data_IF_265304591730
#
_entry.id   IF_265304591730
#
_cell.length_a   1.000
_cell.length_b   1.000
_cell.length_c   1.000
_cell.angle_alpha   90.00
_cell.angle_beta   90.00
_cell.angle_gamma   90.00
#
_symmetry.space_group_name_H-M   'P 1'
#
loop_
_entity.id
_entity.type
_entity.pdbx_description
1 polymer ?
#
# COMPACT_ATOMS: atom_id res chain seq x y z
N UNK A 1 -15.06 9.69 -17.77
CA UNK A 1 -14.19 9.89 -17.27
C UNK A 1 -14.75 9.86 -15.92
N UNK A 2 -13.82 9.95 -14.96
CA UNK A 2 -14.50 10.22 -13.25
C UNK A 2 -13.65 10.76 -12.82
N UNK A 3 -13.74 12.20 -12.41
CA UNK A 3 -12.55 12.62 -10.99
C UNK A 3 -13.39 12.67 -9.90
N UNK A 4 -12.65 11.56 -8.86
CA UNK A 4 -13.03 12.06 -7.38
C UNK A 4 -11.94 12.94 -6.80
N UNK A 5 -12.18 14.19 -6.08
CA UNK A 5 -11.62 14.49 -5.23
C UNK A 5 -12.19 14.48 -3.22
N UNK A 6 -11.19 14.30 -2.91
CA UNK A 6 -11.64 14.38 -1.26
C UNK A 6 -10.59 14.84 -0.39
N UNK A 7 -11.08 15.54 0.59
CA UNK A 7 -10.29 15.87 1.67
C UNK A 7 -11.38 15.53 3.17
N UNK A 8 -9.96 15.14 4.35
CA UNK A 8 -10.63 14.57 5.38
C UNK A 8 -9.10 15.62 6.36
N UNK A 9 -9.93 15.85 7.31
CA UNK A 9 -9.35 16.14 8.58
C UNK A 9 -9.80 15.60 9.53
N UNK A 10 -8.57 15.10 10.45
CA UNK A 10 -8.99 14.08 11.53
C UNK A 10 -7.65 15.05 12.64
N UNK A 11 -8.47 14.79 13.98
CA UNK A 11 -7.64 14.66 15.06
C UNK A 11 -7.93 13.94 16.14
N UNK A 12 -6.55 13.12 16.65
CA UNK A 12 -6.49 12.12 17.90
C UNK A 12 -6.13 12.87 19.39
N UNK A 13 -6.94 13.56 19.95
CA UNK A 13 -6.71 14.09 20.98
C UNK A 13 -5.39 13.90 22.14
N UNK A 14 -4.92 15.13 22.05
CA UNK A 14 -3.41 14.70 22.51
C UNK A 14 -2.32 14.38 22.50
N UNK A 15 -2.70 13.96 20.59
CA UNK A 15 -1.43 13.24 20.28
C UNK A 15 -1.03 13.83 18.84
N UNK A 16 -1.57 13.68 17.74
CA UNK A 16 -2.04 14.35 16.29
C UNK A 16 -2.97 14.74 16.02
N UNK A 17 -2.78 15.78 14.78
CA UNK A 17 -3.94 16.21 13.81
C UNK A 17 -3.35 16.01 12.41
N UNK A 18 -4.69 15.73 11.42
CA UNK A 18 -3.71 15.09 10.26
C UNK A 18 -4.84 15.75 9.32
N UNK A 19 -4.32 16.25 8.11
CA UNK A 19 -5.15 16.56 6.92
C UNK A 19 -4.61 15.56 5.58
N UNK A 20 -5.82 15.26 4.91
CA UNK A 20 -5.98 14.40 3.87
C UNK A 20 -6.43 15.10 2.93
N UNK A 21 -5.42 15.24 1.98
CA UNK A 21 -6.47 15.64 0.37
C UNK A 21 -6.04 14.20 -0.94
N UNK A 22 -6.93 14.15 -1.38
CA UNK A 22 -6.89 13.01 -2.74
C UNK A 22 -7.62 13.24 -3.90
N UNK A 23 -7.16 12.63 -4.39
CA UNK A 23 -8.00 12.56 -6.46
C UNK A 23 -7.46 11.49 -7.22
N UNK A 24 -8.75 11.06 -6.97
CA UNK A 24 -8.32 9.09 -8.08
C UNK A 24 -9.59 9.95 -9.65
N UNK A 25 -8.85 9.52 -10.65
CA UNK A 25 -9.07 10.10 -11.85
C UNK A 25 -8.48 8.71 -12.68
N UNK A 26 -10.51 8.71 -13.35
CA UNK A 26 -10.17 7.06 -13.89
C UNK A 26 -10.79 7.55 -15.43
N UNK A 27 -10.01 7.36 -16.68
CA UNK A 27 -10.78 7.70 -18.34
C UNK A 27 -10.14 6.75 -19.20
N UNK A 28 -10.51 6.59 -20.34
CA UNK A 28 -10.19 5.44 -21.80
C UNK A 28 -8.83 6.57 -22.16
N UNK A 29 -7.99 5.57 -22.61
CA UNK A 29 -6.56 5.76 -23.36
C UNK A 29 -6.89 5.08 -24.22
N UNK A 30 -7.23 5.36 -25.36
CA UNK A 30 -7.14 4.21 -26.47
C UNK A 30 -7.90 3.60 -26.04
N UNK A 31 -7.63 1.59 -26.77
CA UNK A 31 -8.18 0.62 -26.52
C UNK A 31 -8.25 0.63 -24.89
N UNK A 32 -7.19 1.12 -24.11
CA UNK A 32 -7.64 0.62 -22.61
C UNK A 32 -7.88 1.80 -21.55
N UNK A 33 -7.69 1.61 -20.12
CA UNK A 33 -8.29 2.59 -18.93
C UNK A 33 -7.18 3.13 -18.37
N UNK A 34 -6.67 4.02 -17.99
CA UNK A 34 -6.04 4.36 -16.91
C UNK A 34 -6.15 5.55 -16.29
N UNK A 35 -5.85 4.94 -15.13
CA UNK A 35 -6.15 5.18 -13.52
C UNK A 35 -5.11 6.61 -12.78
N UNK A 36 -5.42 7.62 -11.96
CA UNK A 36 -4.52 8.17 -11.81
C UNK A 36 -4.87 8.49 -10.03
N UNK A 37 -3.99 8.32 -8.79
CA UNK A 37 -4.49 8.25 -8.08
C UNK A 37 -3.63 9.07 -6.94
N UNK A 38 -3.55 10.20 -6.28
CA UNK A 38 -2.80 11.39 -5.71
C UNK A 38 -3.51 10.77 -4.32
N UNK A 39 -2.64 11.02 -3.16
CA UNK A 39 -2.65 11.25 -1.64
C UNK A 39 -1.59 11.79 -1.40
N UNK A 40 -2.18 12.89 -0.51
CA UNK A 40 -1.33 13.82 -0.06
C UNK A 40 -1.82 14.23 1.75
N UNK A 41 -0.75 13.90 2.76
CA UNK A 41 -0.76 13.77 4.38
C UNK A 41 -0.21 14.95 4.71
N UNK A 42 -0.76 15.54 5.60
CA UNK A 42 -0.20 16.61 6.58
C UNK A 42 -0.40 15.91 8.03
N UNK A 43 0.83 16.20 8.96
CA UNK A 43 0.31 15.63 10.23
C UNK A 43 1.36 16.40 11.00
N UNK A 44 0.81 17.29 12.12
CA UNK A 44 1.41 17.47 13.58
C UNK A 44 0.93 17.25 14.50
N UNK A 45 1.91 17.25 15.34
CA UNK A 45 1.32 17.32 17.08
C UNK A 45 0.16 18.14 17.13
N UNK A 46 -0.53 17.44 18.02
CA UNK A 46 -2.02 18.02 18.53
C UNK A 46 -1.97 17.57 20.49
N UNK A 47 -2.45 19.03 20.93
CA UNK A 47 -2.35 19.27 22.35
C UNK A 47 -0.96 19.24 23.24
N UNK A 48 -0.74 18.50 24.30
CA UNK A 48 0.49 17.81 25.01
C UNK A 48 1.31 16.93 23.94
N UNK A 49 1.19 16.50 23.14
CA UNK A 49 2.20 15.71 22.16
C UNK A 49 2.27 14.20 22.57
N UNK A 50 1.36 13.43 23.76
CA UNK A 50 1.62 12.19 24.05
C UNK A 50 2.32 11.47 23.73
N UNK A 51 2.72 11.02 22.40
CA UNK A 51 2.99 9.92 21.54
C UNK A 51 4.61 10.80 21.26
N UNK A 52 4.95 11.83 21.60
CA UNK A 52 6.55 12.91 21.07
C UNK A 52 6.14 13.80 19.80
N UNK A 53 6.58 14.01 19.33
CA UNK A 53 6.74 15.00 18.15
C UNK A 53 6.05 14.53 17.07
N UNK A 54 5.18 15.05 16.23
CA UNK A 54 4.80 15.01 14.94
C UNK A 54 4.83 15.95 13.86
N UNK A 55 5.94 15.78 13.14
CA UNK A 55 5.95 16.48 11.85
C UNK A 55 5.78 15.91 10.91
N UNK A 56 5.15 15.41 10.06
CA UNK A 56 5.10 14.39 8.50
C UNK A 56 4.52 15.21 7.20
N UNK A 57 4.80 15.09 6.10
CA UNK A 57 4.24 15.58 5.15
C UNK A 57 4.33 13.86 4.24
N UNK A 58 3.29 13.73 3.35
CA UNK A 58 3.24 12.47 2.71
C UNK A 58 2.91 13.10 1.40
N UNK A 59 3.30 12.53 0.21
CA UNK A 59 2.75 12.73 -1.11
C UNK A 59 3.14 11.91 -2.10
N UNK A 60 1.78 10.83 -2.12
CA UNK A 60 2.25 9.62 -2.84
C UNK A 60 1.19 10.43 -4.23
N UNK A 61 2.10 8.99 -5.05
CA UNK A 61 1.14 8.92 -6.78
C UNK A 61 1.32 7.82 -7.01
N UNK A 62 -0.13 7.33 -8.06
CA UNK A 62 -0.12 6.01 -8.68
C UNK A 62 -0.76 6.48 -10.06
N UNK A 63 0.05 5.51 -11.39
CA UNK A 63 -0.65 5.67 -12.37
C UNK A 63 -0.54 4.08 -12.53
N UNK A 64 -1.64 3.91 -13.33
CA UNK A 64 -2.36 2.39 -13.50
C UNK A 64 -3.11 2.27 -14.96
N UNK A 65 -2.26 1.50 -16.20
CA UNK A 65 -2.56 0.96 -16.97
C UNK A 65 -2.96 0.12 -17.25
N UNK A 66 -4.62 -0.31 -17.86
CA UNK A 66 -5.43 -1.69 -17.87
C UNK A 66 -5.80 -1.79 -19.60
N UNK A 67 -5.11 -2.88 -20.21
CA UNK A 67 -5.52 -3.71 -21.38
C UNK A 67 -5.75 -5.14 -21.10
N UNK A 68 -6.68 -5.12 -21.84
CA UNK A 68 -7.21 -6.67 -21.87
C UNK A 68 -7.46 -7.15 -20.52
N UNK A 69 -6.58 -8.59 -20.21
CA UNK A 69 -6.49 -9.12 -19.12
C UNK A 69 -5.26 -8.27 -18.00
N UNK A 70 -4.46 -7.54 -18.82
CA UNK A 70 -3.14 -7.08 -18.51
C UNK A 70 -3.68 -5.76 -17.43
N UNK A 71 -2.51 -4.98 -16.45
CA UNK A 71 -2.48 -4.25 -15.28
C UNK A 71 -1.06 -3.61 -15.09
N UNK A 72 -0.68 -2.72 -15.70
CA UNK A 72 0.31 -2.19 -15.07
C UNK A 72 0.22 -0.81 -14.21
N UNK A 73 0.72 -1.43 -13.08
CA UNK A 73 0.69 -0.02 -11.90
C UNK A 73 2.11 0.51 -11.71
N UNK A 74 2.65 1.86 -11.73
CA UNK A 74 3.78 2.45 -11.53
C UNK A 74 3.26 3.57 -10.64
N UNK A 75 4.27 3.88 -9.69
CA UNK A 75 3.86 4.72 -8.19
C UNK A 75 5.10 4.79 -7.61
N UNK A 76 4.78 5.75 -6.30
CA UNK A 76 5.61 6.14 -5.19
C UNK A 76 5.36 7.30 -4.26
N UNK A 77 6.22 7.43 -3.22
CA UNK A 77 5.59 8.53 -2.59
C UNK A 77 7.11 8.97 -1.92
N UNK A 78 6.57 10.19 -1.53
CA UNK A 78 7.93 10.93 -0.98
C UNK A 78 7.59 11.35 0.76
N UNK A 79 7.72 10.94 1.69
CA UNK A 79 7.49 11.83 3.34
C UNK A 79 8.90 12.82 3.41
N UNK A 80 8.47 13.66 4.01
CA UNK A 80 9.05 14.91 4.08
C UNK A 80 8.80 14.80 6.08
N UNK A 81 9.71 15.84 6.79
CA UNK A 81 9.35 15.94 8.19
C UNK A 81 10.48 14.96 9.04
N UNK A 82 9.98 15.74 10.37
CA UNK A 82 11.74 14.80 11.33
C UNK A 82 10.67 13.22 11.75
N UNK A 83 9.23 12.96 11.39
CA UNK A 83 8.56 12.07 11.76
C UNK A 83 8.38 11.38 10.59
N UNK A 84 7.51 9.88 11.46
CA UNK A 84 6.85 8.36 10.09
C UNK A 84 5.75 9.68 10.19
N UNK A 85 4.87 9.32 9.28
CA UNK A 85 3.66 9.23 9.36
C UNK A 85 3.04 8.36 9.93
N UNK A 86 1.56 9.38 11.50
CA UNK A 86 0.63 8.84 12.24
C UNK A 86 -0.58 8.06 11.73
N UNK A 87 -0.95 7.02 12.23
CA UNK A 87 -2.02 6.53 11.76
C UNK A 87 -2.08 6.01 13.38
N UNK A 88 -3.37 5.47 13.30
CA UNK A 88 -4.54 4.72 14.29
C UNK A 88 -3.88 3.53 14.82
N UNK A 89 -3.49 2.89 15.83
CA UNK A 89 -3.00 1.34 16.29
C UNK A 89 -4.17 0.97 15.47
N UNK A 90 -3.66 -0.52 15.00
CA UNK A 90 -5.25 -1.66 14.72
C UNK A 90 -5.40 -1.35 13.26
N UNK A 91 -5.25 -0.40 12.59
CA UNK A 91 -5.97 0.09 11.20
C UNK A 91 -4.57 -0.36 10.66
N UNK A 92 -5.03 0.28 9.35
CA UNK A 92 -3.84 0.09 8.39
C UNK A 92 -4.17 1.72 7.43
N UNK A 93 -2.72 2.32 7.29
CA UNK A 93 -2.78 3.52 6.72
C UNK A 93 -3.29 3.44 4.99
N UNK A 94 -4.04 4.66 4.88
CA UNK A 94 -4.21 4.97 3.32
C UNK A 94 -3.44 5.25 2.37
N UNK A 95 -2.25 4.89 2.25
CA UNK A 95 -1.06 4.95 1.22
C UNK A 95 -1.11 4.32 0.28
N UNK A 96 -0.20 4.96 -0.84
CA UNK A 96 -0.19 4.69 -1.61
C UNK A 96 0.98 2.89 -2.18
N UNK A 97 1.88 2.97 -0.87
CA UNK A 97 2.39 1.81 -0.40
C UNK A 97 1.07 0.54 -0.05
N UNK A 98 -0.45 0.73 0.16
CA UNK A 98 -1.37 0.17 0.83
C UNK A 98 -1.41 -1.81 0.08
N UNK A 99 -1.42 -2.38 1.06
CA UNK A 99 -1.88 -3.79 1.28
C UNK A 99 -0.18 -4.85 0.69
N UNK A 100 0.56 -3.67 0.78
CA UNK A 100 2.18 -3.91 1.13
C UNK A 100 1.89 -5.36 2.67
N UNK A 101 3.12 -6.24 2.59
CA UNK A 101 2.54 -7.20 3.49
C UNK A 101 3.21 -7.29 4.85
N UNK A 102 4.99 -6.51 4.61
CA UNK A 102 5.65 -7.06 5.66
C UNK A 102 6.09 -5.23 6.30
N UNK A 103 5.45 -4.03 5.51
CA UNK A 103 6.12 -2.86 5.53
C UNK A 103 5.32 -1.84 5.42
N UNK A 104 5.34 -0.64 5.51
CA UNK A 104 3.97 0.29 5.00
C UNK A 104 4.93 1.26 4.26
N UNK A 105 5.85 1.26 4.36
CA UNK A 105 7.05 2.38 3.81
C UNK A 105 6.32 3.91 3.96
N UNK A 106 6.62 3.77 5.08
CA UNK A 106 6.31 5.09 5.83
C UNK A 106 7.42 5.60 6.90
N UNK A 107 8.11 5.42 6.82
CA UNK A 107 9.89 5.79 7.94
C UNK A 107 9.61 7.39 7.42
N UNK A 108 10.63 8.39 8.60
CA UNK A 108 10.52 9.71 8.35
C UNK A 108 11.71 9.93 7.22
N UNK A 109 11.51 10.21 6.38
CA UNK A 109 12.15 11.27 5.08
C UNK A 109 12.29 10.08 3.95
N UNK A 110 11.34 9.18 3.62
CA UNK A 110 11.26 8.33 3.12
C UNK A 110 10.68 8.47 1.74
N UNK A 111 11.69 7.88 0.71
CA UNK A 111 11.24 7.66 -0.63
C UNK A 111 11.21 6.48 -1.21
N UNK A 112 9.94 6.21 -1.68
CA UNK A 112 9.24 4.86 -2.16
C UNK A 112 8.76 5.05 -3.36
N UNK A 113 8.83 3.80 -4.03
CA UNK A 113 8.61 3.71 -4.84
C UNK A 113 7.77 2.03 -6.06
N UNK A 114 7.41 1.76 -6.22
CA UNK A 114 6.77 0.35 -7.01
C UNK A 114 6.60 0.54 -8.21
N UNK A 115 6.59 -1.19 -8.87
CA UNK A 115 6.09 -1.53 -10.04
C UNK A 115 5.05 -2.92 -9.64
N UNK A 116 3.86 -3.03 -10.05
CA UNK A 116 3.05 -4.09 -9.73
C UNK A 116 2.15 -4.54 -11.08
N UNK A 117 2.23 -5.05 -11.72
CA UNK A 117 1.45 -6.02 -12.94
C UNK A 117 0.24 -7.18 -12.28
N UNK A 118 -0.64 -7.02 -13.11
CA UNK A 118 -1.47 -8.06 -12.51
C UNK A 118 -2.35 -8.36 -13.97
N UNK A 119 -2.96 -9.74 -13.88
CA UNK A 119 -3.22 -10.22 -14.90
C UNK A 119 -4.68 -10.90 -14.41
N UNK A 120 -5.71 -10.65 -15.36
CA UNK A 120 -6.52 -11.45 -14.91
C UNK A 120 -6.73 -12.49 -16.22
N UNK A 121 -7.31 -13.78 -15.80
CA UNK A 121 -6.64 -14.72 -16.48
C UNK A 121 -7.90 -15.26 -17.19
N UNK A 122 -9.01 -14.43 -17.28
CA UNK A 122 -10.29 -14.46 -18.03
C UNK A 122 -10.44 -14.24 -19.72
N UNK A 123 -8.99 -13.36 -19.62
CA UNK A 123 -8.17 -13.26 -21.17
C UNK A 123 -8.32 -14.54 -21.50
N UNK A 124 -7.56 -15.15 -21.12
CA UNK A 124 -7.21 -17.30 -21.81
C UNK A 124 -8.31 -17.95 -20.94
N UNK A 125 -9.77 -17.55 -20.92
CA UNK A 125 -10.72 -18.81 -20.90
C UNK A 125 -10.51 -19.20 -19.61
N UNK A 126 -9.71 -18.51 -18.41
CA UNK A 126 -9.71 -19.30 -17.43
C UNK A 126 -10.87 -17.67 -15.62
N UNK A 127 -11.63 -17.57 -15.96
CA UNK A 127 -12.40 -17.09 -15.34
C UNK A 127 -12.40 -17.31 -13.74
N UNK A 128 -12.48 -16.20 -12.99
CA UNK A 128 -12.01 -16.04 -11.78
C UNK A 128 -10.60 -16.57 -11.08
N UNK A 129 -9.44 -16.53 -11.90
CA UNK A 129 -8.24 -16.77 -11.77
C UNK A 129 -7.11 -15.06 -12.01
N UNK A 130 -6.64 -14.35 -11.08
CA UNK A 130 -6.46 -13.74 -11.33
C UNK A 130 -4.48 -13.89 -10.54
N UNK A 131 -3.56 -12.97 -11.16
CA UNK A 131 -2.24 -13.53 -10.94
C UNK A 131 -1.52 -11.52 -10.85
N UNK A 132 -0.57 -11.57 -9.43
CA UNK A 132 -0.36 -10.52 -9.29
C UNK A 132 1.65 -10.64 -8.64
N UNK A 133 2.26 -9.91 -9.45
CA UNK A 133 3.44 -9.16 -8.89
C UNK A 133 3.98 -7.80 -8.94
N UNK A 134 4.46 -7.81 -7.48
CA UNK A 134 4.92 -6.42 -7.20
C UNK A 134 6.30 -6.45 -6.34
N UNK A 135 6.72 -5.05 -7.41
CA UNK A 135 8.44 -4.99 -6.29
C UNK A 135 8.18 -3.55 -5.59
N UNK A 136 8.71 -3.58 -4.63
CA UNK A 136 8.31 -2.11 -3.99
C UNK A 136 9.90 -1.62 -3.30
N UNK A 137 10.46 -0.66 -3.18
CA UNK A 137 11.68 0.05 -2.41
C UNK A 137 11.25 1.05 -1.76
N UNK A 138 11.96 1.12 -0.71
CA UNK A 138 11.85 2.42 0.18
C UNK A 138 13.46 2.49 0.08
N UNK A 139 13.91 4.04 -0.11
CA UNK A 139 15.04 4.35 0.32
C UNK A 139 14.86 6.21 1.29
N UNK A 140 16.50 6.64 1.48
CA UNK A 140 16.22 7.61 2.08
C UNK A 140 16.15 7.59 3.53
N UNK A 141 15.88 6.06 4.25
CA UNK A 141 15.08 6.08 5.54
C UNK A 141 15.80 6.24 6.49
N UNK A 142 15.19 7.58 7.55
CA UNK A 142 15.65 8.37 8.71
C UNK A 142 15.18 7.43 9.67
N UNK A 143 16.08 6.90 10.68
CA UNK A 143 15.56 6.44 11.95
C UNK A 143 16.55 7.16 13.04
N UNK A 144 16.22 6.86 13.96
CA UNK A 144 17.08 6.88 15.37
C UNK A 144 18.31 6.45 15.37
N UNK A 145 19.71 6.61 15.48
CA UNK A 145 20.63 5.98 15.44
C UNK A 145 20.98 4.69 16.16
N UNK A 146 20.34 4.60 17.37
CA UNK A 146 19.69 3.19 17.95
C UNK A 146 19.61 1.88 17.05
N UNK A 147 18.21 2.51 15.73
CA UNK A 147 17.91 1.69 14.73
C UNK A 147 18.18 1.62 13.54
N UNK A 148 19.45 2.46 13.43
CA UNK A 148 20.31 2.27 11.83
C UNK A 148 21.08 3.67 11.62
N UNK A 149 20.25 4.57 12.29
CA UNK A 149 20.55 6.09 11.83
C UNK A 149 20.13 6.61 9.99
N UNK A 150 20.37 7.49 9.57
CA UNK A 150 20.16 8.39 8.65
C UNK A 150 20.78 7.21 6.49
N UNK A 151 19.58 7.38 6.37
CA UNK A 151 19.96 6.94 4.73
C UNK A 151 19.78 4.92 4.46
N UNK A 152 18.78 4.93 5.07
CA UNK A 152 18.65 3.24 5.40
C UNK A 152 17.86 3.15 4.22
N UNK A 153 17.49 1.69 3.90
CA UNK A 153 16.71 1.09 2.67
C UNK A 153 15.77 0.02 3.04
N UNK A 154 14.79 0.07 2.39
CA UNK A 154 14.20 -1.76 2.21
C UNK A 154 13.45 -1.52 0.96
N UNK A 155 13.10 -3.15 1.00
CA UNK A 155 12.36 -3.50 -0.26
C UNK A 155 11.65 -4.69 0.07
N UNK A 156 10.51 -4.79 -0.84
CA UNK A 156 9.35 -6.07 -0.59
C UNK A 156 9.14 -6.52 -2.26
N UNK A 157 9.20 -8.13 -2.23
CA UNK A 157 8.75 -8.58 -3.39
C UNK A 157 7.57 -9.07 -3.16
N UNK A 158 6.45 -9.08 -4.23
CA UNK A 158 4.72 -9.82 -3.56
C UNK A 158 5.03 -10.83 -4.97
N UNK A 159 4.63 -12.11 -4.41
CA UNK A 159 3.91 -12.93 -5.42
C UNK A 159 2.43 -12.89 -4.98
N UNK A 160 0.95 -12.95 -5.77
CA UNK A 160 -0.40 -13.60 -5.41
C UNK A 160 -0.99 -14.40 -6.64
N UNK A 161 -1.71 -15.14 -6.27
CA UNK A 161 -2.28 -15.71 -7.23
C UNK A 161 -3.75 -15.58 -6.18
N UNK A 162 -5.28 -15.69 -6.37
CA UNK A 162 -5.88 -15.75 -6.13
C UNK A 162 -7.25 -16.70 -7.38
N UNK A 163 -8.02 -17.09 -6.91
CA UNK A 163 -9.28 -18.10 -7.81
C UNK A 163 -10.77 -18.02 -6.99
N UNK A 164 -11.44 -17.42 -7.32
CA UNK A 164 -12.74 -18.05 -7.43
C UNK A 164 -13.80 -18.82 -8.28
N UNK A 165 -14.41 -19.94 -7.24
CA UNK A 165 -14.83 -21.33 -8.36
C UNK A 165 -15.95 -20.88 -9.11
N UNK A 166 -16.07 -21.06 -10.13
CA UNK A 166 -16.98 -20.47 -10.98
C UNK A 166 -18.53 -21.32 -11.05
N UNK A 167 -18.35 -22.34 -10.82
CA UNK A 167 -19.73 -23.27 -10.89
C UNK A 167 -19.36 -24.67 -10.33
N UNK A 168 -20.71 -24.97 -10.13
CA UNK A 168 -20.45 -26.64 -9.27
C UNK A 168 -20.71 -26.38 -7.98
N UNK A 169 -20.64 -27.23 -6.84
CA UNK A 169 -20.86 -27.41 -5.41
C UNK A 169 -19.80 -26.59 -4.82
N UNK A 170 -18.91 -26.04 -5.09
CA UNK A 170 -17.94 -25.10 -4.33
C UNK A 170 -17.72 -23.77 -4.96
N UNK A 171 -18.75 -23.39 -5.77
CA UNK A 171 -19.01 -22.19 -6.50
C UNK A 171 -18.97 -21.12 -5.60
N UNK A 172 -18.30 -20.08 -5.63
CA UNK A 172 -18.05 -19.04 -4.45
C UNK A 172 -17.32 -19.37 -3.58
N UNK A 173 -16.36 -20.33 -3.38
CA UNK A 173 -15.12 -20.16 -2.70
C UNK A 173 -13.83 -19.93 -2.95
N UNK A 174 -13.11 -18.75 -2.64
CA UNK A 174 -12.44 -18.02 -2.85
C UNK A 174 -11.15 -18.46 -2.34
N UNK A 175 -10.12 -18.81 -2.89
CA UNK A 175 -8.57 -19.03 -2.62
C UNK A 175 -7.54 -17.96 -3.26
N UNK A 176 -6.60 -17.58 -2.18
CA UNK A 176 -5.77 -16.79 -2.40
C UNK A 176 -4.64 -17.22 -1.40
N UNK A 177 -3.32 -16.94 -2.07
CA UNK A 177 -2.01 -17.28 -1.81
C UNK A 177 -1.36 -15.89 -2.21
N UNK A 178 -0.79 -15.51 -1.50
CA UNK A 178 0.52 -14.63 -1.47
C UNK A 178 1.63 -15.04 -0.85
N UNK A 179 2.80 -14.75 -1.31
CA UNK A 179 4.27 -14.57 -0.56
C UNK A 179 4.81 -13.33 -0.57
N UNK A 180 5.42 -12.59 0.39
CA UNK A 180 5.86 -11.56 0.87
C UNK A 180 7.39 -11.69 0.62
N UNK A 181 8.28 -11.72 0.18
CA UNK A 181 9.94 -11.18 0.21
C UNK A 181 10.18 -9.91 0.93
N UNK A 182 10.48 -9.42 2.65
CA UNK A 182 10.97 -7.86 2.67
C UNK A 182 12.42 -8.51 2.96
N UNK A 183 13.05 -7.13 2.95
CA UNK A 183 14.50 -6.88 3.23
C UNK A 183 14.81 -5.38 3.52
N UNK A 184 15.69 -5.03 4.32
CA UNK A 184 16.00 -3.77 5.27
C UNK A 184 17.13 -3.70 5.53
N UNK A 185 17.66 -2.40 5.73
CA UNK A 185 19.15 -2.25 5.84
C UNK A 185 19.00 -1.62 7.40
N UNK A 186 18.07 -2.07 8.44
CA UNK A 186 18.06 -1.50 9.58
C UNK A 186 18.85 -1.94 10.70
N UNK A 187 19.10 -1.57 12.17
CA UNK A 187 19.56 -2.32 13.12
C UNK A 187 18.65 -3.25 13.15
N UNK A 188 19.30 -4.66 13.84
CA UNK A 188 18.57 -5.60 14.72
C UNK A 188 17.21 -5.61 15.50
N UNK A 189 17.64 -4.59 16.10
CA UNK A 189 16.61 -4.26 17.25
C UNK A 189 15.86 -3.18 16.77
N UNK A 190 15.94 -3.15 15.18
CA UNK A 190 14.45 -2.45 14.59
C UNK A 190 13.07 -3.13 15.00
N UNK A 191 12.04 -2.55 14.77
CA UNK A 191 10.56 -3.92 14.71
C UNK A 191 10.66 -4.45 13.34
N UNK A 192 10.71 -3.59 12.49
CA UNK A 192 10.92 -4.12 11.23
C UNK A 192 12.54 -4.99 11.00
N UNK A 193 12.53 -6.11 10.55
CA UNK A 193 12.92 -7.68 10.17
C UNK A 193 13.31 -8.09 9.01
N UNK A 194 13.96 -8.83 8.48
CA UNK A 194 14.09 -9.24 6.67
C UNK A 194 13.24 -10.28 7.14
N UNK A 195 12.28 -10.86 6.33
CA UNK A 195 11.13 -11.91 6.57
C UNK A 195 10.59 -12.42 5.28
N UNK A 196 10.25 -13.92 5.11
CA UNK A 196 9.53 -14.42 3.71
C UNK A 196 8.09 -14.83 4.64
N UNK A 197 7.47 -14.34 4.20
CA UNK A 197 6.09 -14.32 4.62
C UNK A 197 5.43 -15.09 4.00
N UNK A 198 3.96 -16.56 4.11
CA UNK A 198 3.23 -16.85 3.17
C UNK A 198 1.89 -16.91 4.00
N UNK A 199 0.74 -16.23 3.52
CA UNK A 199 -0.52 -16.34 3.49
C UNK A 199 -1.34 -16.92 2.43
N UNK A 200 -2.11 -17.68 3.38
CA UNK A 200 -3.36 -19.01 2.59
C UNK A 200 -4.33 -18.53 3.29
N UNK A 201 -5.53 -17.81 2.29
CA UNK A 201 -6.64 -17.66 2.37
C UNK A 201 -7.56 -19.07 1.99
N UNK A 202 -8.31 -19.08 2.19
CA UNK A 202 -10.20 -20.00 1.79
C UNK A 202 -10.98 -19.40 2.46
N UNK A 203 -11.85 -18.81 1.62
CA UNK A 203 -13.12 -17.75 1.68
C UNK A 203 -14.26 -18.63 0.96
N UNK A 204 -15.27 -18.30 1.91
CA UNK A 204 -16.85 -18.78 1.49
C UNK A 204 -17.84 -18.00 1.85
N UNK A 205 -18.35 -17.10 1.36
CA UNK A 205 -19.45 -16.36 1.89
C UNK A 205 -20.86 -16.78 1.53
N UNK A 206 -21.75 -17.29 2.28
CA UNK A 206 -23.17 -17.55 2.51
C UNK A 206 -24.21 -16.45 2.72
N UNK A 207 -24.91 -15.84 1.48
CA UNK A 207 -25.85 -15.15 1.71
C UNK A 207 -27.54 -15.65 2.25
N UNK A 208 -27.54 -15.56 3.57
CA UNK A 208 -28.64 -16.13 4.35
C UNK A 208 -29.89 -15.39 3.79
N UNK A 209 -30.26 -14.22 3.20
CA UNK A 209 -31.13 -13.64 2.50
C UNK A 209 -30.62 -12.65 1.42
#
# INVERSE_FOLDING_TARGET
>A
SGLTLSYYHARLDEIYQQNYLGAIHQFKLGPGEFKTDFRYFLSDEEGEGKAGSVDNQYVGLNFGYKLGGHRLTVGGSLSSGDSAMPYIAGSEPHLISEYALSSEFLNADEHYWHVRYEYDFAALGIPGLIGMARFMKGTNVDLPERLGGSGQSESERDLELSYVVQSGPLKNVAFRVRNARYQNSFAANATMRDDNEMRINVDYTWKLW
#
